data_IF_914593254597
#
_entry.id   IF_914593254597
#
_cell.length_a   1.000
_cell.length_b   1.000
_cell.length_c   1.000
_cell.angle_alpha   90.00
_cell.angle_beta   90.00
_cell.angle_gamma   90.00
#
_symmetry.space_group_name_H-M   'P 1'
#
loop_
_entity.id
_entity.type
_entity.pdbx_description
1 polymer ?
#
# COMPACT_ATOMS: atom_id res chain seq x y z
N UNK A 1 -3.28 0.03 24.09
CA UNK A 1 -4.64 0.37 22.86
C UNK A 1 -4.89 -0.73 22.98
N UNK A 2 -6.23 -1.45 22.47
CA UNK A 2 -6.04 -2.78 21.75
C UNK A 2 -5.77 -2.73 20.83
N UNK A 3 -4.79 -3.90 20.02
CA UNK A 3 -4.23 -3.68 18.91
C UNK A 3 -5.48 -3.91 17.73
N UNK A 4 -6.63 -4.48 18.27
CA UNK A 4 -7.58 -4.29 17.05
C UNK A 4 -8.03 -2.95 16.76
N UNK A 5 -8.37 -2.15 17.95
CA UNK A 5 -9.01 -0.83 17.18
C UNK A 5 -7.99 -0.21 16.66
N UNK A 6 -6.28 -0.51 17.15
CA UNK A 6 -5.20 0.11 16.26
C UNK A 6 -5.18 -0.28 14.71
N UNK A 7 -5.38 -1.50 14.84
CA UNK A 7 -5.45 -2.32 13.08
C UNK A 7 -6.35 -1.72 12.27
N UNK A 8 -8.09 -1.88 13.05
CA UNK A 8 -8.99 -1.46 12.34
C UNK A 8 -8.71 0.04 11.76
N UNK A 9 -8.13 0.75 12.86
CA UNK A 9 -7.56 1.73 12.08
C UNK A 9 -6.93 2.48 11.04
N UNK A 10 -5.97 2.11 11.33
CA UNK A 10 -4.94 1.79 10.34
C UNK A 10 -5.21 1.10 9.10
N UNK A 11 -6.18 -0.03 8.72
CA UNK A 11 -6.62 -0.26 8.07
C UNK A 11 -7.60 0.19 6.99
N UNK A 12 -8.52 1.40 7.82
CA UNK A 12 -10.16 2.54 7.21
C UNK A 12 -9.31 3.00 6.18
N UNK A 13 -10.16 3.43 5.57
CA UNK A 13 -10.60 3.84 4.13
C UNK A 13 -10.85 5.43 4.44
N UNK A 14 -11.14 5.73 6.10
CA UNK A 14 -11.28 7.47 6.43
C UNK A 14 -9.80 7.18 6.94
N UNK A 15 -8.22 6.84 6.54
CA UNK A 15 -6.98 6.94 7.26
C UNK A 15 -7.08 8.32 6.21
N UNK A 16 -6.70 9.33 6.88
CA UNK A 16 -6.87 10.72 6.06
C UNK A 16 -5.35 10.74 4.92
N UNK A 17 -4.98 9.90 4.42
CA UNK A 17 -4.07 9.52 3.31
C UNK A 17 -4.31 9.99 2.08
N UNK A 18 -5.23 9.97 1.47
CA UNK A 18 -5.75 10.75 0.41
C UNK A 18 -5.69 9.44 -0.84
N UNK A 19 -5.96 7.76 -0.22
CA UNK A 19 -5.90 6.54 -1.33
C UNK A 19 -6.60 6.69 -2.01
N UNK A 20 -7.93 7.15 -1.63
CA UNK A 20 -8.79 7.04 -2.54
C UNK A 20 -8.51 7.69 -4.29
N UNK A 21 -7.83 8.40 -4.35
CA UNK A 21 -7.20 9.27 -5.03
C UNK A 21 -6.63 9.16 -6.15
N UNK A 22 -5.94 7.25 -5.68
CA UNK A 22 -4.92 6.49 -6.77
C UNK A 22 -5.50 5.71 -7.04
N UNK A 23 -5.32 4.77 -8.59
CA UNK A 23 -5.85 3.39 -8.96
C UNK A 23 -4.57 2.39 -9.16
N UNK A 24 -3.48 3.08 -8.94
CA UNK A 24 -2.49 2.26 -8.87
C UNK A 24 -2.14 1.29 -10.10
N UNK A 25 -2.69 1.73 -11.17
CA UNK A 25 -2.62 1.49 -12.70
C UNK A 25 -3.30 0.70 -13.26
N UNK A 26 -4.89 0.70 -12.32
CA UNK A 26 -5.85 -0.08 -12.19
C UNK A 26 -6.42 0.66 -13.72
N UNK A 27 -6.79 1.88 -13.22
CA UNK A 27 -7.32 2.73 -14.36
C UNK A 27 -7.39 2.57 -16.22
N UNK A 28 -5.61 2.61 -15.66
CA UNK A 28 -4.72 2.50 -17.33
C UNK A 28 -5.48 0.70 -17.36
N UNK A 29 -5.15 -0.08 -16.89
CA UNK A 29 -5.45 -1.39 -17.18
C UNK A 29 -7.42 -1.74 -17.86
N UNK A 30 -8.23 -0.90 -17.61
CA UNK A 30 -9.21 -0.58 -17.82
C UNK A 30 -9.30 -0.29 -18.79
N UNK A 31 -8.92 1.06 -19.14
CA UNK A 31 -8.50 1.72 -20.56
C UNK A 31 -8.16 0.87 -21.46
N UNK A 32 -7.47 0.12 -21.29
CA UNK A 32 -6.49 -0.70 -22.24
C UNK A 32 -7.07 -2.24 -22.55
N UNK A 33 -8.26 -2.48 -21.45
CA UNK A 33 -8.93 -3.30 -21.70
C UNK A 33 -8.83 -4.47 -21.14
N UNK A 34 -7.36 -4.46 -20.36
CA UNK A 34 -6.84 -5.60 -19.83
C UNK A 34 -8.02 -6.27 -18.87
N UNK A 35 -8.68 -5.23 -18.16
CA UNK A 35 -9.73 -5.18 -16.74
C UNK A 35 -11.00 -4.78 -17.54
N UNK A 36 -12.18 -5.66 -17.44
CA UNK A 36 -13.52 -5.78 -18.23
C UNK A 36 -14.39 -6.10 -17.84
N UNK A 37 -14.12 -6.96 -16.68
CA UNK A 37 -15.38 -7.56 -15.38
C UNK A 37 -14.75 -7.96 -14.38
N UNK A 38 -15.49 -8.97 -13.65
CA UNK A 38 -14.91 -9.21 -12.47
C UNK A 38 -14.46 -10.20 -12.29
N UNK A 39 -14.45 -11.34 -13.14
CA UNK A 39 -13.16 -12.40 -13.77
C UNK A 39 -11.83 -11.44 -13.60
N UNK A 40 -11.13 -10.80 -15.17
CA UNK A 40 -10.53 -10.07 -15.15
C UNK A 40 -9.72 -9.12 -14.11
N UNK A 41 -10.94 -8.52 -13.35
CA UNK A 41 -10.69 -7.41 -12.31
C UNK A 41 -9.74 -8.61 -11.30
N UNK A 42 -10.26 -9.76 -10.80
CA UNK A 42 -9.75 -10.54 -9.96
C UNK A 42 -8.19 -11.21 -10.37
N UNK A 43 -7.91 -11.27 -11.74
CA UNK A 43 -7.25 -11.77 -12.26
C UNK A 43 -6.05 -10.83 -11.79
N UNK A 44 -6.21 -9.24 -12.52
CA UNK A 44 -5.44 -8.39 -12.28
C UNK A 44 -4.94 -8.24 -10.99
N UNK A 45 -6.21 -8.05 -9.90
CA UNK A 45 -5.47 -7.76 -8.25
C UNK A 45 -4.48 -9.33 -7.74
N UNK A 46 -5.01 -10.72 -8.01
CA UNK A 46 -4.06 -11.65 -7.98
C UNK A 46 -2.65 -11.27 -8.26
N UNK A 47 -2.42 -11.49 -9.66
CA UNK A 47 -1.25 -10.71 -10.00
C UNK A 47 -0.52 -9.40 -9.39
N UNK A 48 -0.82 -8.41 -8.86
CA UNK A 48 -0.62 -7.76 -8.35
C UNK A 48 -0.31 -7.75 -6.76
N UNK A 49 -1.15 -8.62 -6.17
CA UNK A 49 -0.98 -9.06 -4.96
C UNK A 49 0.47 -10.03 -4.99
N UNK A 50 0.24 -11.13 -5.88
CA UNK A 50 1.53 -12.04 -5.92
C UNK A 50 2.92 -11.48 -6.44
N UNK A 51 3.04 -11.10 -7.53
CA UNK A 51 3.94 -10.46 -8.62
C UNK A 51 4.51 -8.98 -7.48
N UNK A 52 3.77 -8.15 -7.01
CA UNK A 52 3.94 -6.86 -6.45
C UNK A 52 4.35 -6.74 -5.06
N UNK A 53 3.56 -7.43 -4.22
CA UNK A 53 3.01 -6.66 -2.86
C UNK A 53 3.55 -8.13 -1.74
N UNK A 54 3.41 -9.41 -2.27
CA UNK A 54 3.79 -10.45 -1.81
C UNK A 54 5.31 -10.65 -1.78
N UNK A 55 5.25 -10.14 -3.03
CA UNK A 55 6.74 -10.66 -3.88
C UNK A 55 8.19 -9.35 -3.44
N UNK A 56 7.61 -8.32 -2.72
CA UNK A 56 8.35 -6.95 -3.03
C UNK A 56 8.04 -6.06 -1.97
N UNK A 57 6.93 -5.83 -2.08
CA UNK A 57 6.20 -4.22 -1.07
C UNK A 57 6.38 -4.75 0.26
N UNK A 58 5.80 -6.12 0.54
CA UNK A 58 5.35 -6.14 1.71
C UNK A 58 6.14 -6.61 2.55
N UNK A 59 7.32 -8.13 1.97
CA UNK A 59 8.69 -7.74 2.61
C UNK A 59 8.98 -6.98 3.24
N UNK A 60 9.72 -5.78 2.16
CA UNK A 60 10.20 -4.54 2.68
C UNK A 60 9.53 -3.73 3.84
N UNK A 61 8.45 -3.86 3.33
CA UNK A 61 7.75 -2.91 5.11
C UNK A 61 7.74 -3.96 6.37
N UNK A 62 7.80 -5.16 6.11
CA UNK A 62 7.62 -6.19 7.22
C UNK A 62 9.45 -5.88 7.64
N UNK A 63 10.36 -5.76 6.76
CA UNK A 63 11.62 -5.46 6.90
C UNK A 63 11.58 -3.89 8.30
N UNK A 64 11.22 -2.78 7.00
CA UNK A 64 10.94 -1.22 7.87
C UNK A 64 10.06 -1.71 9.00
N UNK A 65 9.03 -2.27 9.61
CA UNK A 65 8.46 -2.27 10.72
C UNK A 65 9.09 -3.00 11.54
N UNK A 66 9.70 -4.10 11.17
CA UNK A 66 10.53 -4.65 12.36
C UNK A 66 12.00 -3.65 12.87
N UNK A 67 12.52 -2.80 11.96
CA UNK A 67 13.57 -1.81 12.60
C UNK A 67 13.39 -1.14 13.25
N UNK A 68 11.44 -0.62 12.99
CA UNK A 68 10.92 0.37 13.25
C UNK A 68 10.60 0.22 14.98
N UNK A 69 10.12 -0.99 14.93
CA UNK A 69 9.79 -1.60 16.61
C UNK A 69 11.21 -1.52 17.81
N UNK A 70 12.34 -1.88 17.07
CA UNK A 70 13.69 -2.07 17.72
C UNK A 70 13.96 -0.88 17.73
N UNK A 71 13.91 0.16 17.07
CA UNK A 71 14.32 1.42 16.70
C UNK A 71 15.66 1.40 15.73
N UNK A 72 16.08 0.73 15.06
CA UNK A 72 16.89 0.44 14.13
C UNK A 72 16.82 1.72 12.95
N UNK A 73 17.31 2.32 13.16
CA UNK A 73 17.32 3.71 12.20
C UNK A 73 18.10 3.69 11.08
N UNK A 74 19.06 3.31 11.52
CA UNK A 74 19.71 2.75 9.82
C UNK A 74 18.94 1.69 8.70
N UNK A 75 18.40 0.75 9.40
CA UNK A 75 17.67 -0.47 8.69
C UNK A 75 16.68 0.39 8.15
N UNK A 76 15.81 1.11 9.15
CA UNK A 76 15.22 1.93 8.66
C UNK A 76 15.29 3.00 7.47
N UNK A 77 16.22 3.89 7.55
CA UNK A 77 17.05 4.53 6.54
C UNK A 77 16.78 3.86 5.10
N UNK A 78 17.82 2.62 5.18
CA UNK A 78 17.93 1.75 4.09
C UNK A 78 17.05 1.10 3.27
N UNK A 79 15.76 0.88 4.23
CA UNK A 79 14.78 0.00 3.40
C UNK A 79 13.86 0.97 3.44
N UNK A 80 13.57 2.41 3.61
CA UNK A 80 12.66 3.35 3.34
C UNK A 80 13.45 3.88 1.87
N UNK A 81 14.70 3.95 1.76
CA UNK A 81 15.66 4.40 0.56
C UNK A 81 15.33 3.62 -0.65
N UNK A 82 15.50 2.02 -0.28
CA UNK A 82 14.83 1.09 -1.63
C UNK A 82 13.29 1.32 -2.14
N UNK A 83 12.61 1.51 -0.66
CA UNK A 83 11.34 1.89 -1.14
C UNK A 83 10.97 2.59 -2.21
N UNK A 84 11.71 3.94 -1.83
CA UNK A 84 11.35 4.81 -2.55
C UNK A 84 12.26 4.77 -4.23
N UNK A 85 13.40 3.96 -4.28
CA UNK A 85 14.09 4.13 -5.66
C UNK A 85 13.24 2.95 -6.38
N UNK A 86 12.29 1.99 -5.57
CA UNK A 86 11.80 0.86 -6.62
C UNK A 86 10.54 1.45 -7.57
N UNK A 87 10.07 2.62 -7.24
CA UNK A 87 8.91 3.16 -8.10
C UNK A 87 8.80 3.35 -9.29
N UNK A 88 8.38 2.74 -10.30
CA UNK A 88 8.59 2.17 -11.66
C UNK A 88 8.48 3.62 -12.49
N UNK A 89 7.56 4.83 -11.86
CA UNK A 89 6.79 6.08 -12.67
C UNK A 89 6.65 7.33 -11.40
N UNK A 90 6.66 8.20 -12.22
CA UNK A 90 6.63 9.38 -11.71
C UNK A 90 5.10 9.48 -10.89
N UNK A 91 4.19 8.43 -11.04
CA UNK A 91 3.51 8.63 -10.09
C UNK A 91 3.11 8.06 -9.34
N UNK A 92 3.52 7.07 -9.16
CA UNK A 92 3.58 5.81 -8.19
C UNK A 92 4.40 6.15 -7.29
N UNK A 93 5.68 6.84 -7.78
CA UNK A 93 6.68 7.90 -6.39
C UNK A 93 6.15 9.15 -6.12
N UNK A 94 5.03 9.94 -6.83
CA UNK A 94 4.35 11.04 -5.92
C UNK A 94 3.07 10.60 -5.20
N UNK A 95 2.52 9.59 -5.64
CA UNK A 95 1.39 8.45 -4.64
C UNK A 95 1.68 8.93 -3.46
N UNK A 96 2.98 7.77 -3.39
CA UNK A 96 4.08 7.03 -1.88
C UNK A 96 4.12 8.26 -1.36
N UNK A 97 4.64 9.28 -2.24
CA UNK A 97 5.20 10.35 -0.96
C UNK A 97 4.10 11.27 -0.36
N UNK A 98 3.06 11.71 -1.50
CA UNK A 98 1.48 12.57 -0.90
C UNK A 98 1.17 11.67 0.64
N UNK A 99 1.18 10.67 -0.11
CA UNK A 99 0.35 9.43 1.53
C UNK A 99 1.01 9.33 2.36
N UNK A 100 2.35 9.27 2.50
CA UNK A 100 3.53 9.81 3.24
C UNK A 100 3.37 10.51 3.97
N UNK A 101 3.90 11.61 3.27
CA UNK A 101 3.52 13.12 3.48
C UNK A 101 1.99 13.31 4.71
N UNK A 102 0.92 13.03 4.18
CA UNK A 102 -0.32 13.17 4.93
C UNK A 102 -0.72 12.08 6.05
N UNK A 103 0.08 10.91 5.79
CA UNK A 103 -0.16 10.18 7.55
C UNK A 103 0.81 10.48 8.04
N UNK A 104 2.21 11.43 7.71
CA UNK A 104 2.81 11.91 8.56
C UNK A 104 2.45 13.06 9.50
N UNK A 105 1.88 14.31 8.77
CA UNK A 105 0.80 15.23 9.12
C UNK A 105 -0.26 14.68 10.48
N UNK A 106 -0.89 13.48 9.89
CA UNK A 106 -1.79 12.76 11.02
C UNK A 106 -1.31 12.13 11.96
N UNK A 107 0.57 11.95 12.29
CA UNK A 107 0.85 11.12 13.31
C UNK A 107 2.13 12.68 14.44
N UNK A 108 1.93 13.76 13.43
CA UNK A 108 2.87 15.04 14.19
C UNK A 108 1.54 14.97 14.83
N UNK A 109 0.45 15.23 14.58
CA UNK A 109 -1.23 15.90 16.01
C UNK A 109 -1.54 14.82 16.56
N UNK A 110 -0.94 13.83 16.44
CA UNK A 110 -1.05 12.92 17.65
C UNK A 110 0.16 12.41 18.30
N UNK A 111 -0.38 12.51 20.01
CA UNK A 111 0.46 11.86 21.24
C UNK A 111 1.24 11.04 20.96
N UNK A 112 0.81 9.85 20.22
CA UNK A 112 1.15 8.34 20.30
C UNK A 112 2.11 7.98 19.64
N UNK A 113 3.25 8.91 18.87
CA UNK A 113 4.41 8.15 18.23
C UNK A 113 5.43 8.88 19.19
N UNK A 114 6.17 8.05 19.49
CA UNK A 114 7.19 8.58 20.21
C UNK A 114 8.65 9.61 19.75
N UNK A 115 9.51 9.90 20.93
CA UNK A 115 10.33 10.95 20.25
C UNK A 115 11.63 10.77 19.48
N UNK A 116 11.76 9.26 19.70
CA UNK A 116 13.03 8.77 18.61
C UNK A 116 12.03 8.35 16.98
N UNK A 117 11.32 8.05 17.25
CA UNK A 117 10.39 7.84 15.84
C UNK A 117 9.61 9.05 15.02
N UNK A 118 9.46 10.56 15.84
CA UNK A 118 9.00 11.28 15.42
C UNK A 118 10.23 11.90 14.92
N UNK A 119 11.22 12.21 15.75
CA UNK A 119 12.79 12.44 15.06
C UNK A 119 13.41 12.05 13.78
N UNK A 120 12.66 10.56 13.79
CA UNK A 120 13.33 9.58 12.49
C UNK A 120 12.46 10.29 10.94
N UNK A 121 11.04 9.96 11.86
CA UNK A 121 9.76 10.50 10.32
C UNK A 121 10.40 12.16 9.98
N UNK A 122 10.63 12.39 10.97
CA UNK A 122 10.62 14.35 10.95
C UNK A 122 12.21 14.63 9.47
N UNK A 123 12.98 13.27 9.44
CA UNK A 123 14.27 13.24 8.20
C UNK A 123 13.74 12.92 7.03
N UNK A 124 12.76 12.47 7.31
CA UNK A 124 11.65 11.91 5.76
C UNK A 124 11.54 12.79 4.94
N UNK A 125 11.98 13.97 4.11
CA UNK A 125 11.18 14.52 3.73
C UNK A 125 11.18 14.45 2.31
N UNK A 126 10.16 14.88 1.47
CA UNK A 126 8.72 13.61 2.30
C UNK A 126 9.05 12.25 1.99
N UNK A 127 8.23 11.42 3.19
CA UNK A 127 8.47 10.61 3.58
C UNK A 127 7.52 9.68 2.28
N UNK A 128 8.73 8.30 1.97
CA UNK A 128 7.22 7.57 1.73
C UNK A 128 6.16 7.00 2.55
N UNK A 129 5.29 6.15 2.10
CA UNK A 129 3.61 5.69 2.61
C UNK A 129 4.39 4.41 3.14
N UNK A 130 5.15 4.02 3.03
CA UNK A 130 5.91 2.45 3.79
C UNK A 130 6.64 2.84 5.20
N UNK A 131 7.37 4.08 4.95
CA UNK A 131 8.15 4.76 6.07
C UNK A 131 6.94 5.50 7.31
N UNK A 132 6.13 5.71 6.53
CA UNK A 132 4.86 6.97 7.49
C UNK A 132 4.13 5.72 8.14
N UNK A 133 3.80 4.26 7.52
CA UNK A 133 2.97 3.84 7.66
C UNK A 133 3.59 2.34 8.76
N UNK A 134 5.30 2.79 8.81
CA UNK A 134 6.05 2.00 10.06
C UNK A 134 5.94 2.30 11.34
N UNK A 135 6.02 3.91 11.20
CA UNK A 135 5.74 4.79 12.09
C UNK A 135 4.45 4.99 12.80
N UNK A 136 3.37 4.89 12.49
CA UNK A 136 1.85 4.56 12.53
C UNK A 136 2.10 3.03 13.32
N UNK A 137 2.49 1.93 12.70
CA UNK A 137 2.46 0.93 13.53
C UNK A 137 3.20 0.64 14.91
N UNK A 138 4.28 1.42 14.67
CA UNK A 138 5.29 1.89 16.18
C UNK A 138 4.06 2.70 17.19
N UNK A 139 3.72 3.89 16.40
CA UNK A 139 3.05 4.71 17.54
C UNK A 139 1.60 3.84 17.97
N UNK A 140 1.21 3.22 17.36
CA UNK A 140 -0.03 2.15 18.01
C UNK A 140 0.19 1.09 18.45
N UNK A 141 1.46 0.71 18.67
CA UNK A 141 2.20 -0.56 18.99
C UNK A 141 1.24 -1.93 17.96
N UNK A 142 1.55 -1.75 16.78
CA UNK A 142 1.36 -2.79 16.09
C UNK A 142 2.15 -3.71 15.46
N UNK A 143 2.40 -4.81 16.39
CA UNK A 143 3.27 -5.98 15.46
C UNK A 143 3.45 -6.30 13.97
N UNK A 144 4.53 -6.71 13.20
CA UNK A 144 4.31 -6.51 11.61
C UNK A 144 3.67 -7.23 11.08
N UNK A 145 2.77 -8.70 12.14
CA UNK A 145 1.57 -9.04 11.09
C UNK A 145 0.29 -8.31 10.91
N UNK A 146 0.01 -7.37 12.22
CA UNK A 146 -1.28 -6.80 12.25
C UNK A 146 -0.54 -5.66 11.17
N UNK A 147 0.15 -5.03 11.40
CA UNK A 147 0.27 -4.18 10.42
C UNK A 147 0.40 -4.27 9.05
N UNK A 148 0.87 -5.06 8.62
CA UNK A 148 1.11 -5.86 6.79
C UNK A 148 -0.49 -6.39 6.72
N UNK A 149 -1.19 -6.93 7.75
CA UNK A 149 -2.88 -7.48 7.71
C UNK A 149 -3.85 -5.59 7.50
N UNK A 150 -3.46 -4.95 7.56
CA UNK A 150 -3.72 -3.57 7.67
C UNK A 150 -3.61 -2.52 6.20
N UNK A 151 -2.28 -3.09 5.95
CA UNK A 151 -1.76 -2.63 4.66
C UNK A 151 -2.54 -3.02 3.51
N UNK A 152 -2.98 -4.49 3.22
CA UNK A 152 -3.15 -5.59 2.56
C UNK A 152 -4.43 -5.23 1.96
N UNK A 153 -5.28 -5.24 3.23
CA UNK A 153 -7.06 -4.71 3.36
C UNK A 153 -7.34 -3.06 2.99
N UNK A 154 -6.48 -2.51 3.53
CA UNK A 154 -6.30 -1.21 2.64
C UNK A 154 -6.10 -0.80 1.27
N UNK A 155 -5.05 -1.65 0.81
CA UNK A 155 -5.06 -1.96 -0.40
C UNK A 155 -6.12 -2.67 -1.60
N UNK A 156 -6.80 -3.07 -1.00
CA UNK A 156 -7.86 -4.39 -1.12
C UNK A 156 -8.81 -3.17 -1.71
N UNK A 157 -9.49 -2.36 -0.66
CA UNK A 157 -10.38 -1.87 -0.35
C UNK A 157 -10.30 -0.73 -1.48
N UNK A 158 -9.37 0.20 -1.37
CA UNK A 158 -9.03 1.01 -2.61
C UNK A 158 -9.25 0.97 -3.67
N UNK A 159 -8.87 -0.76 -4.46
CA UNK A 159 -8.80 -1.27 -5.55
C UNK A 159 -10.22 -1.50 -6.09
N UNK A 160 -11.00 -2.38 -4.85
CA UNK A 160 -12.55 -2.00 -4.86
C UNK A 160 -13.18 -0.55 -5.29
N UNK A 161 -12.85 0.24 -4.47
CA UNK A 161 -13.35 1.82 -4.85
C UNK A 161 -13.22 2.10 -6.01
N UNK A 162 -11.60 1.63 -6.88
CA UNK A 162 -11.46 2.03 -8.04
C UNK A 162 -12.30 1.36 -8.93
N UNK A 163 -12.45 -0.11 -8.83
CA UNK A 163 -13.53 -0.94 -9.77
C UNK A 163 -15.25 -0.68 -9.57
N UNK A 164 -15.86 0.22 -8.33
CA UNK A 164 -16.96 0.20 -8.41
C UNK A 164 -17.27 1.87 -9.05
N UNK A 165 -16.38 2.54 -9.39
CA UNK A 165 -16.50 3.62 -10.05
C UNK A 165 -16.05 3.85 -11.64
N UNK A 166 -15.22 2.46 -11.75
CA UNK A 166 -14.53 2.27 -13.43
C UNK A 166 -15.62 1.31 -14.17
N UNK A 167 -16.31 0.21 -13.99
CA UNK A 167 -17.04 -0.78 -13.82
C UNK A 167 -18.59 -0.97 -13.59
N UNK A 168 -19.23 -1.22 -14.12
CA UNK A 168 -20.76 -1.55 -13.51
C UNK A 168 -20.70 -2.88 -12.40
N UNK A 169 -19.81 -2.74 -11.96
CA UNK A 169 -19.35 -3.84 -10.47
C UNK A 169 -20.52 -3.19 -9.44
N UNK A 170 -21.50 -3.32 -9.18
CA UNK A 170 -22.25 -3.30 -7.92
C UNK A 170 -21.52 -3.78 -6.65
N UNK A 171 -22.20 -2.80 -5.52
CA UNK A 171 -22.10 -3.57 -4.03
C UNK A 171 -21.23 -5.22 -3.50
N UNK A 172 -22.45 -5.47 -3.70
CA UNK A 172 -22.68 -7.16 -3.65
C UNK A 172 -21.85 -8.04 -4.54
N UNK A 173 -21.49 -7.19 -5.79
CA UNK A 173 -20.15 -7.87 -6.56
C UNK A 173 -19.34 -7.72 -5.86
N UNK A 174 -18.79 -6.64 -5.74
CA UNK A 174 -17.29 -5.99 -4.66
C UNK A 174 -17.07 -6.80 -4.07
N UNK A 175 -18.12 -7.06 -2.66
CA UNK A 175 -17.68 -7.90 -1.62
C UNK A 175 -17.56 -9.09 -1.86
N UNK A 176 -18.29 -9.95 -3.15
CA UNK A 176 -18.32 -11.45 -3.43
C UNK A 176 -16.71 -11.08 -3.92
N UNK A 177 -16.24 -10.55 -4.87
CA UNK A 177 -14.76 -9.82 -4.97
C UNK A 177 -13.98 -10.29 -4.27
N UNK A 178 -14.02 -9.34 -3.34
CA UNK A 178 -13.43 -9.03 -1.95
C UNK A 178 -13.19 -10.67 -1.31
N UNK A 179 -14.33 -11.29 -0.69
CA UNK A 179 -14.37 -12.38 -0.27
C UNK A 179 -13.53 -14.07 -1.10
N UNK A 180 -13.86 -13.80 -2.43
CA UNK A 180 -12.60 -14.66 -3.01
C UNK A 180 -11.15 -14.28 -3.07
N UNK A 181 -10.93 -12.93 -2.57
CA UNK A 181 -9.32 -12.87 -2.03
C UNK A 181 -8.85 -12.79 -0.82
N UNK A 182 -9.56 -12.76 0.39
CA UNK A 182 -9.51 -13.44 1.37
C UNK A 182 -8.27 -14.54 1.51
N UNK A 183 -8.00 -15.38 0.66
CA UNK A 183 -7.60 -16.87 1.26
C UNK A 183 -6.16 -16.26 0.50
N UNK A 184 -6.09 -15.40 -0.62
CA UNK A 184 -4.64 -15.12 -1.18
C UNK A 184 -4.45 -13.88 -0.58
N UNK A 185 -4.64 -12.99 0.09
CA UNK A 185 -4.63 -11.67 1.04
C UNK A 185 -3.70 -12.27 2.80
N UNK A 186 -4.38 -13.94 3.11
CA UNK A 186 -3.66 -14.78 4.18
C UNK A 186 -2.27 -15.05 3.80
N UNK A 187 -2.33 -15.79 1.88
CA UNK A 187 -1.23 -16.20 1.74
C UNK A 187 -0.06 -15.15 1.56
N UNK A 188 -0.45 -13.65 1.01
CA UNK A 188 0.78 -12.79 0.27
C UNK A 188 1.54 -12.14 2.09
N UNK A 189 0.63 -12.10 3.28
CA UNK A 189 0.86 -11.63 4.37
C UNK A 189 1.70 -12.88 5.25
N UNK A 190 1.41 -13.94 4.74
CA UNK A 190 2.30 -15.23 5.95
C UNK A 190 3.32 -15.27 4.60
N UNK A 191 3.64 -14.83 3.41
CA UNK A 191 4.62 -14.98 2.58
C UNK A 191 5.92 -14.11 3.13
N UNK A 192 5.40 -12.58 3.04
CA UNK A 192 5.93 -11.54 3.00
C UNK A 192 6.47 -11.54 4.44
N UNK A 193 6.12 -11.85 5.50
CA UNK A 193 6.74 -12.04 7.02
C UNK A 193 8.02 -13.09 6.76
N UNK A 194 8.38 -13.82 5.82
CA UNK A 194 9.12 -15.08 5.70
C UNK A 194 10.25 -14.76 4.80
N UNK A 195 9.96 -14.11 3.52
CA UNK A 195 10.92 -13.49 3.03
C UNK A 195 11.71 -11.93 3.12
N UNK A 196 12.89 -12.22 2.82
CA UNK A 196 14.00 -11.50 3.06
C UNK A 196 13.50 -10.39 2.13
N UNK A 197 13.44 -8.70 2.02
CA UNK A 197 13.49 -7.69 1.58
C UNK A 197 14.39 -7.50 0.40
N UNK A 198 14.76 -8.51 -0.34
CA UNK A 198 15.60 -8.32 -1.67
C UNK A 198 15.75 -8.81 -3.03
N UNK A 199 14.19 -9.30 -2.91
CA UNK A 199 13.36 -9.50 -4.39
C UNK A 199 13.06 -8.13 -4.83
N UNK A 200 13.02 -8.10 -6.16
CA UNK A 200 12.07 -6.85 -7.19
C UNK A 200 10.56 -6.89 -7.41
N UNK A 201 10.05 -6.32 -7.63
CA UNK A 201 8.59 -6.54 -8.34
C UNK A 201 8.66 -7.16 -9.40
N UNK A 202 7.53 -8.08 -9.96
CA UNK A 202 7.82 -8.67 -11.04
C UNK A 202 6.32 -8.63 -11.85
N UNK A 203 5.79 -7.61 -11.35
CA UNK A 203 4.51 -6.83 -11.78
C UNK A 203 4.63 -6.19 -13.23
N UNK A 204 5.31 -6.44 -14.85
CA UNK A 204 5.44 -6.15 -15.04
C UNK A 204 4.17 -5.34 -16.11
N UNK A 205 2.41 -6.11 -15.59
CA UNK A 205 1.74 -5.29 -16.07
C UNK A 205 1.40 -4.03 -15.57
N UNK A 206 1.77 -4.25 -14.20
CA UNK A 206 1.51 -2.40 -13.68
C UNK A 206 2.51 -1.69 -13.59
N UNK A 207 3.40 -1.77 -14.02
CA UNK A 207 4.54 -0.86 -14.74
C UNK A 207 3.90 -0.44 -15.98
N UNK A 208 3.71 -1.53 -16.81
CA UNK A 208 3.06 -0.90 -17.91
C UNK A 208 1.50 0.24 -18.15
N UNK A 209 1.09 -0.40 -17.14
CA UNK A 209 -0.29 0.12 -17.22
C UNK A 209 0.09 2.06 -16.36
N UNK A 210 0.87 1.71 -15.48
CA UNK A 210 1.13 2.92 -14.56
C UNK A 210 2.06 4.02 -16.06
N UNK A 211 3.09 3.80 -16.18
CA UNK A 211 3.43 4.21 -17.80
C UNK A 211 2.41 4.58 -18.68
N UNK A 212 1.80 3.85 -19.37
CA UNK A 212 0.47 4.28 -19.78
C UNK A 212 -0.77 5.61 -19.43
N UNK A 213 -0.78 5.49 -18.01
CA UNK A 213 -1.78 6.39 -17.30
C UNK A 213 -1.16 7.56 -17.21
N UNK A 214 0.61 7.85 -17.27
CA UNK A 214 0.63 9.09 -17.42
C UNK A 214 0.90 9.79 -18.62
N UNK A 215 0.41 9.38 -19.73
CA UNK A 215 0.13 9.78 -21.17
C UNK A 215 -1.56 9.79 -21.35
N UNK A 216 -2.41 9.05 -20.59
CA UNK A 216 -4.17 9.04 -20.45
C UNK A 216 -4.51 10.49 -20.65
N UNK A 217 -5.10 10.64 -21.37
CA UNK A 217 -5.94 12.08 -21.97
C UNK A 217 -7.20 12.35 -20.86
N UNK A 218 -7.77 11.34 -20.25
CA UNK A 218 -8.98 11.34 -19.54
C UNK A 218 -8.72 10.53 -18.22
N UNK A 219 -8.80 10.91 -17.16
CA UNK A 219 -8.68 10.24 -15.92
C UNK A 219 -9.25 10.66 -14.93
N UNK A 220 -9.39 9.62 -14.21
CA UNK A 220 -10.40 9.86 -12.89
C UNK A 220 -9.59 9.58 -11.64
N UNK A 221 -8.42 8.63 -11.96
CA UNK A 221 -7.57 9.16 -10.57
C UNK A 221 -6.31 9.87 -10.80
N UNK A 222 -5.27 9.49 -10.27
CA UNK A 222 -3.81 10.26 -10.57
C UNK A 222 -2.23 9.82 -10.65
N UNK A 223 -3.10 7.92 -10.25
CA UNK A 223 -2.11 6.80 -11.23
C UNK A 223 -2.40 5.77 -11.37
#
# INVERSE_FOLDING_TARGET
MNSIWARLRLASSQLPIGGYSYSQGLEAALDNGWVRDAESARTWLVDQLQLNLARFEAPLLAGLLRAALVGDWAACDAASERHRASRETRELAHESRQMGFSLRQLLEALPELDAPGRAWLARQDPPNLAAAWAMAARAWRLDAEEALSAWFWNWLENQLAVLMKTLPLGQLAAQKLASSLLPELDRACAEALRRPAVEGSAAFGLALASMTHETQYSRLFRS
#
